data_IF_642484155047
#
_entry.id   IF_642484155047
#
_cell.length_a   1.000
_cell.length_b   1.000
_cell.length_c   1.000
_cell.angle_alpha   90.00
_cell.angle_beta   90.00
_cell.angle_gamma   90.00
#
_symmetry.space_group_name_H-M   'P 1'
#
loop_
_entity.id
_entity.type
_entity.pdbx_description
1 polymer ?
#
# COMPACT_ATOMS: atom_id res chain seq x y z
N UNK A 1 19.84 -18.13 24.69
CA UNK A 1 18.64 -16.64 24.15
C UNK A 1 19.82 -15.61 24.47
N UNK A 2 20.58 -15.10 23.57
CA UNK A 2 21.39 -13.79 23.98
C UNK A 2 19.85 -12.43 24.20
N UNK A 3 20.27 -12.38 25.40
CA UNK A 3 19.47 -10.52 25.79
C UNK A 3 19.69 -9.59 24.58
N UNK A 4 18.86 -9.27 23.97
CA UNK A 4 18.92 -8.08 22.56
C UNK A 4 20.17 -6.88 23.42
N UNK A 5 20.86 -6.59 22.84
CA UNK A 5 22.08 -5.27 22.75
C UNK A 5 21.14 -4.04 22.96
N UNK A 6 21.32 -3.37 24.59
CA UNK A 6 20.39 -1.59 24.72
C UNK A 6 20.61 -1.24 23.85
N UNK A 7 21.17 -1.14 22.47
CA UNK A 7 21.39 -0.84 21.73
C UNK A 7 20.72 -0.11 20.34
N UNK A 8 20.22 -1.64 20.15
CA UNK A 8 19.67 -2.23 18.82
C UNK A 8 18.37 -1.04 18.90
N UNK A 9 17.78 -0.75 18.12
CA UNK A 9 16.58 -0.03 17.38
C UNK A 9 15.30 -1.02 17.78
N UNK A 10 14.14 -1.13 18.67
CA UNK A 10 13.04 -1.59 18.28
C UNK A 10 12.48 -1.87 17.18
N UNK A 11 12.27 -0.65 16.41
CA UNK A 11 11.34 -0.78 15.54
C UNK A 11 12.55 -0.11 14.18
N UNK A 12 11.85 -0.71 12.85
CA UNK A 12 12.88 -0.03 12.26
C UNK A 12 11.59 0.42 11.09
N UNK A 13 11.80 1.94 10.85
CA UNK A 13 10.57 2.40 9.81
C UNK A 13 11.30 2.73 8.30
N UNK A 14 10.54 1.89 7.88
CA UNK A 14 10.89 1.92 6.37
C UNK A 14 10.31 3.25 5.68
N UNK A 15 10.79 3.58 4.77
CA UNK A 15 10.04 5.40 4.12
C UNK A 15 10.52 5.09 2.12
N UNK A 16 9.26 4.42 1.70
CA UNK A 16 9.73 4.35 0.22
C UNK A 16 9.45 5.79 -0.41
N UNK A 17 10.31 6.59 -1.04
CA UNK A 17 9.79 7.73 -1.79
C UNK A 17 10.43 7.84 -3.41
N UNK A 18 9.51 8.39 -4.55
CA UNK A 18 9.60 9.11 -5.60
C UNK A 18 8.82 10.47 -5.84
N UNK A 19 9.52 11.31 -6.03
CA UNK A 19 9.35 12.13 -6.25
C UNK A 19 7.83 13.26 -5.44
N UNK A 20 8.48 12.82 -4.09
CA UNK A 20 7.39 13.61 -3.08
C UNK A 20 8.45 14.49 -2.40
N UNK A 21 9.06 15.21 -2.51
CA UNK A 21 10.35 15.58 -1.41
C UNK A 21 9.31 16.77 -0.25
N UNK A 22 8.72 17.44 -0.24
CA UNK A 22 7.76 18.15 0.84
C UNK A 22 7.37 17.33 1.60
N UNK A 23 6.60 16.53 0.94
CA UNK A 23 5.38 15.06 1.51
C UNK A 23 6.68 14.50 2.47
N UNK A 24 8.03 13.69 2.17
CA UNK A 24 9.05 12.88 2.52
C UNK A 24 9.59 13.73 3.92
N UNK A 25 9.75 15.26 3.61
CA UNK A 25 10.20 16.02 4.68
C UNK A 25 9.42 16.04 5.32
N UNK A 26 8.09 16.31 5.41
CA UNK A 26 7.04 16.00 6.85
C UNK A 26 6.58 14.89 7.21
N UNK A 27 6.93 13.55 6.42
CA UNK A 27 6.82 11.69 7.01
C UNK A 27 7.56 11.84 8.19
N UNK A 28 9.14 12.44 7.67
CA UNK A 28 10.76 12.53 8.47
C UNK A 28 10.50 13.08 9.98
N UNK A 29 10.17 14.70 9.47
CA UNK A 29 9.96 15.28 11.07
C UNK A 29 8.40 14.55 11.96
N UNK A 30 7.88 14.17 11.20
CA UNK A 30 6.56 13.19 12.28
C UNK A 30 7.52 12.42 12.82
N UNK A 31 8.50 11.55 12.55
CA UNK A 31 8.72 10.12 12.88
C UNK A 31 9.59 11.07 14.23
N UNK A 32 10.89 12.05 13.51
CA UNK A 32 11.37 12.88 15.04
C UNK A 32 10.91 13.16 16.19
N UNK A 33 9.47 13.78 15.56
CA UNK A 33 8.30 14.04 17.01
C UNK A 33 7.92 12.96 17.74
N UNK A 34 8.31 11.89 17.33
CA UNK A 34 7.32 10.55 17.73
C UNK A 34 9.08 10.49 18.74
N UNK A 35 9.96 10.99 18.96
CA UNK A 35 11.24 10.47 19.42
C UNK A 35 10.67 10.00 21.14
N UNK A 36 9.46 10.10 21.79
CA UNK A 36 9.84 8.94 22.67
C UNK A 36 9.68 7.33 22.99
N UNK A 37 10.10 6.63 23.60
CA UNK A 37 10.47 5.29 23.42
C UNK A 37 9.06 4.76 22.46
N UNK A 38 9.19 3.22 21.35
CA UNK A 38 10.97 2.85 21.03
C UNK A 38 11.54 3.65 20.68
N UNK A 39 13.07 3.47 20.71
CA UNK A 39 13.77 3.43 19.87
C UNK A 39 13.91 2.72 18.05
N UNK A 40 14.08 4.26 17.85
CA UNK A 40 13.76 3.64 15.87
C UNK A 40 14.51 3.77 15.56
N UNK A 41 15.14 3.64 13.89
CA UNK A 41 15.86 3.82 12.99
C UNK A 41 14.92 4.28 11.94
N UNK A 42 15.74 5.00 10.83
CA UNK A 42 14.67 5.29 9.81
C UNK A 42 15.64 4.84 8.44
N UNK A 43 15.36 4.18 7.56
CA UNK A 43 15.71 3.65 6.34
C UNK A 43 14.67 4.54 5.32
N UNK A 44 15.21 5.11 4.17
CA UNK A 44 14.40 6.04 3.32
C UNK A 44 14.99 5.48 2.10
N UNK A 45 14.54 4.96 1.13
CA UNK A 45 14.73 4.17 -0.32
C UNK A 45 14.53 5.56 -1.38
N UNK A 46 15.13 6.14 -1.90
CA UNK A 46 14.92 6.53 -2.90
C UNK A 46 14.75 6.10 -4.50
N UNK A 47 13.64 6.08 -4.97
CA UNK A 47 13.18 5.33 -6.21
C UNK A 47 13.59 6.07 -7.20
N UNK A 48 14.47 6.39 -7.10
CA UNK A 48 15.80 6.90 -8.29
C UNK A 48 14.64 8.81 -8.46
N UNK A 49 14.53 9.70 -7.68
CA UNK A 49 13.46 11.03 -7.71
C UNK A 49 14.47 11.70 -8.51
N UNK A 50 13.65 13.03 -9.62
CA UNK A 50 14.31 14.16 -10.09
C UNK A 50 13.77 15.16 -9.19
N UNK A 51 13.25 15.23 -8.24
CA UNK A 51 12.84 16.59 -7.15
C UNK A 51 13.83 17.26 -6.27
N UNK A 52 14.78 16.40 -6.06
CA UNK A 52 15.81 16.73 -4.69
C UNK A 52 15.17 16.13 -3.70
N UNK A 53 14.83 14.58 -3.76
CA UNK A 53 14.46 14.08 -2.22
C UNK A 53 15.42 13.23 -1.25
N UNK A 54 16.20 12.86 -2.30
CA UNK A 54 17.65 12.48 -1.95
C UNK A 54 18.58 13.38 -1.40
N UNK A 55 18.85 14.27 -2.07
CA UNK A 55 19.59 15.25 -1.20
C UNK A 55 19.29 16.04 -0.44
N UNK A 56 17.68 16.61 -0.21
CA UNK A 56 17.72 16.66 1.11
C UNK A 56 17.57 15.61 2.17
N UNK A 57 17.23 14.50 1.97
CA UNK A 57 17.39 13.39 3.13
C UNK A 57 18.78 13.05 3.64
N UNK A 58 19.76 13.36 2.69
CA UNK A 58 20.83 13.51 2.98
C UNK A 58 21.55 14.75 3.53
N UNK A 59 21.23 15.87 3.80
CA UNK A 59 21.29 17.02 4.16
C UNK A 59 20.64 17.30 5.28
N UNK A 60 19.70 17.05 5.40
CA UNK A 60 18.23 17.60 6.72
C UNK A 60 18.37 16.57 7.65
N UNK A 61 18.51 15.01 7.30
CA UNK A 61 17.79 13.84 8.18
C UNK A 61 19.25 12.82 8.10
N UNK A 62 20.44 13.51 8.78
CA UNK A 62 21.74 12.56 8.58
C UNK A 62 21.58 11.41 9.44
N UNK A 63 21.01 11.50 10.55
CA UNK A 63 20.65 10.23 11.60
C UNK A 63 19.27 8.43 10.54
N UNK A 64 19.49 9.30 9.10
CA UNK A 64 18.26 8.31 8.45
C UNK A 64 19.40 7.86 7.83
N UNK A 65 19.36 6.42 7.32
CA UNK A 65 19.99 5.70 6.63
C UNK A 65 19.10 5.81 5.10
N UNK A 66 19.96 6.37 4.19
CA UNK A 66 19.47 6.62 2.91
C UNK A 66 19.92 5.65 1.67
N UNK A 67 19.30 5.02 0.91
CA UNK A 67 19.34 3.99 -0.27
C UNK A 67 18.81 4.32 -1.39
N UNK A 68 19.51 4.12 -2.38
CA UNK A 68 19.14 4.80 -3.58
C UNK A 68 20.28 3.77 -4.37
N UNK A 69 18.65 3.04 -5.16
CA UNK A 69 18.99 2.06 -6.15
C UNK A 69 19.21 2.36 -7.30
N UNK A 70 19.05 3.50 -8.04
CA UNK A 70 19.38 4.08 -9.31
C UNK A 70 18.38 4.14 -10.15
N UNK A 71 17.52 3.60 -9.73
CA UNK A 71 16.09 2.80 -10.47
C UNK A 71 15.38 3.04 -10.08
N UNK A 72 13.70 3.05 -10.51
CA UNK A 72 12.54 3.00 -9.51
C UNK A 72 12.02 1.37 -9.66
N UNK A 73 12.39 0.92 -8.54
CA UNK A 73 11.98 -0.42 -7.76
C UNK A 73 10.52 -0.82 -8.34
N UNK A 74 9.57 0.21 -7.50
CA UNK A 74 8.44 0.11 -7.65
C UNK A 74 8.57 0.04 -5.62
N UNK A 75 7.21 -0.40 -4.99
CA UNK A 75 6.75 -0.48 -3.23
C UNK A 75 7.04 -1.46 -2.95
N UNK A 76 6.95 -2.36 -3.37
CA UNK A 76 7.32 -3.94 -3.21
C UNK A 76 8.85 -4.39 -2.85
N UNK A 77 9.65 -3.91 -3.94
CA UNK A 77 11.47 -4.42 -4.31
C UNK A 77 11.63 -3.47 -3.51
N UNK A 78 11.75 -2.01 -3.46
CA UNK A 78 11.98 -1.35 -2.66
C UNK A 78 12.04 -1.07 -0.84
N UNK A 79 10.95 -2.15 -0.48
CA UNK A 79 10.69 -2.07 0.51
C UNK A 79 11.25 -3.50 1.42
N UNK A 80 11.44 -4.65 0.28
CA UNK A 80 12.25 -5.86 0.52
C UNK A 80 13.54 -5.03 0.66
N UNK A 81 14.54 -4.27 -0.22
CA UNK A 81 15.93 -4.09 -0.45
C UNK A 81 16.20 -3.22 1.35
N UNK A 82 15.37 -2.14 1.85
CA UNK A 82 15.10 -1.44 2.85
C UNK A 82 15.65 -2.69 3.76
N UNK A 83 14.54 -3.45 3.63
CA UNK A 83 14.34 -4.53 5.13
C UNK A 83 15.63 -5.30 5.41
N UNK A 84 16.35 -5.62 4.55
CA UNK A 84 17.37 -6.03 4.23
C UNK A 84 18.91 -5.62 5.43
N UNK A 85 18.21 -4.53 4.86
CA UNK A 85 19.65 -3.49 6.41
C UNK A 85 18.64 -3.06 7.58
N UNK A 86 17.27 -3.62 7.64
CA UNK A 86 16.40 -3.23 8.84
C UNK A 86 17.26 -4.48 10.46
N UNK A 87 17.56 -3.59 11.63
CA UNK A 87 17.71 -4.23 12.97
C UNK A 87 16.69 -4.16 13.61
N UNK A 88 15.68 -3.63 13.54
CA UNK A 88 14.52 -3.53 14.49
C UNK A 88 13.79 -4.79 14.82
N UNK A 89 13.07 -5.25 16.02
CA UNK A 89 12.56 -6.37 16.14
C UNK A 89 11.48 -6.29 15.37
N UNK A 90 10.42 -5.02 14.98
CA UNK A 90 9.78 -4.48 13.67
C UNK A 90 9.93 -3.73 12.95
N UNK A 91 9.53 -4.15 11.86
CA UNK A 91 9.23 -3.15 10.54
C UNK A 91 8.27 -2.31 10.60
N UNK A 92 7.77 -1.06 10.52
CA UNK A 92 7.34 -0.18 10.25
C UNK A 92 7.43 0.64 8.59
N UNK A 93 6.16 -0.18 7.78
CA UNK A 93 6.05 0.33 6.62
C UNK A 93 5.53 1.63 6.63
N UNK A 94 5.94 2.82 5.72
CA UNK A 94 5.43 4.08 6.17
C UNK A 94 5.40 5.02 4.65
N UNK A 95 4.15 5.35 4.02
CA UNK A 95 4.56 5.70 2.71
C UNK A 95 5.11 7.28 3.29
N UNK A 96 5.84 7.49 2.14
CA UNK A 96 6.25 9.27 1.96
C UNK A 96 5.51 10.11 2.32
N UNK A 97 4.45 9.69 1.60
CA UNK A 97 3.06 10.58 2.09
C UNK A 97 2.47 10.59 3.10
N UNK A 98 3.03 10.01 4.44
CA UNK A 98 2.00 9.55 5.90
C UNK A 98 2.82 10.74 6.29
N UNK A 99 2.32 11.10 7.67
CA UNK A 99 2.69 11.73 8.79
C UNK A 99 1.83 11.04 9.95
N UNK A 100 2.72 10.28 10.71
CA UNK A 100 2.08 9.48 12.04
C UNK A 100 2.17 10.70 13.46
N UNK A 101 1.01 9.96 14.56
CA UNK A 101 0.76 11.28 14.78
C UNK A 101 2.25 10.69 16.87
N UNK A 102 2.19 11.37 17.08
CA UNK A 102 3.31 11.44 18.19
C UNK A 102 3.51 10.21 18.97
N UNK A 103 2.50 9.21 19.29
CA UNK A 103 2.42 8.35 20.04
C UNK A 103 2.40 6.82 19.52
N UNK A 104 2.56 7.02 17.48
CA UNK A 104 1.76 5.91 16.79
C UNK A 104 2.75 5.12 16.71
N UNK A 105 3.94 5.12 16.37
CA UNK A 105 5.08 4.08 16.41
C UNK A 105 4.91 3.50 17.71
N UNK A 106 5.01 4.38 19.24
CA UNK A 106 5.27 2.78 20.28
C UNK A 106 3.63 2.35 20.47
N UNK A 107 2.67 2.90 20.33
CA UNK A 107 1.39 1.97 20.24
C UNK A 107 1.25 0.98 19.54
N UNK A 108 1.55 0.78 18.18
CA UNK A 108 1.96 -0.14 17.27
C UNK A 108 2.79 -1.52 17.63
N UNK A 109 4.14 -0.91 18.36
CA UNK A 109 4.96 -1.98 18.90
C UNK A 109 4.70 -2.67 19.79
N UNK A 110 4.10 -1.51 21.01
CA UNK A 110 3.49 -2.41 21.97
C UNK A 110 2.33 -2.96 22.31
N UNK A 111 1.39 -2.92 20.91
CA UNK A 111 0.37 -4.11 20.62
C UNK A 111 0.54 -5.00 20.13
N UNK A 112 1.82 -5.17 19.08
CA UNK A 112 2.78 -6.53 18.71
C UNK A 112 3.50 -7.18 20.01
N UNK A 113 3.67 -6.51 21.20
CA UNK A 113 4.13 -7.32 22.18
C UNK A 113 3.37 -8.17 23.09
N UNK A 114 2.08 -7.37 23.28
CA UNK A 114 1.45 -7.69 24.33
C UNK A 114 -0.10 -8.49 23.40
N UNK A 115 0.34 -8.63 22.10
CA UNK A 115 -0.80 -9.86 21.51
C UNK A 115 -0.32 -10.75 20.48
N UNK A 116 0.60 -11.92 21.28
CA UNK A 116 1.36 -12.68 20.35
C UNK A 116 0.77 -13.12 19.19
N UNK A 117 -0.91 -13.32 19.10
CA UNK A 117 -1.27 -13.84 17.61
C UNK A 117 -1.33 -12.54 16.74
N UNK A 118 -1.09 -11.19 17.57
CA UNK A 118 -0.88 -10.86 16.34
C UNK A 118 0.40 -10.34 15.27
N UNK A 119 0.20 -10.58 13.93
CA UNK A 119 1.80 -10.84 13.27
C UNK A 119 2.06 -9.25 12.86
N UNK A 120 0.60 -8.40 12.18
CA UNK A 120 0.80 -7.65 11.48
C UNK A 120 -0.45 -6.53 11.92
N UNK A 121 0.24 -5.06 12.35
CA UNK A 121 -0.63 -3.94 13.08
C UNK A 121 -0.49 -2.43 12.17
N UNK A 122 -2.08 -2.10 11.94
CA UNK A 122 -2.01 -0.46 11.08
C UNK A 122 -2.91 0.33 12.30
N UNK A 123 -2.15 1.88 11.86
CA UNK A 123 -2.77 2.42 12.45
C UNK A 123 -4.10 2.91 11.76
N UNK A 124 -5.06 3.79 12.32
CA UNK A 124 -6.34 4.74 12.13
C UNK A 124 -5.34 5.55 10.87
N UNK A 125 -5.94 5.06 9.52
CA UNK A 125 -5.66 6.59 8.15
C UNK A 125 -6.50 8.01 8.95
N UNK A 126 -5.82 8.83 8.59
CA UNK A 126 -7.04 10.39 8.47
C UNK A 126 -6.49 10.70 7.24
N UNK A 127 -7.48 11.46 6.45
CA UNK A 127 -7.79 12.56 5.05
C UNK A 127 -6.97 13.76 5.65
N UNK A 128 -6.27 14.50 4.78
CA UNK A 128 -5.77 15.86 5.46
C UNK A 128 -6.39 16.49 6.33
N UNK A 129 -7.81 16.88 5.66
CA UNK A 129 -8.99 17.17 6.13
C UNK A 129 -9.50 16.97 7.44
N UNK A 130 -8.96 15.99 8.17
CA UNK A 130 -9.00 15.02 9.68
C UNK A 130 -10.14 13.77 9.61
N UNK A 131 -10.44 13.43 8.00
CA UNK A 131 -12.06 12.76 7.77
C UNK A 131 -10.87 11.39 8.08
N UNK A 132 -12.34 9.98 8.09
CA UNK A 132 -11.47 8.52 8.50
C UNK A 132 -10.92 8.47 6.67
N UNK A 133 -9.72 7.86 6.27
CA UNK A 133 -9.49 7.16 5.45
C UNK A 133 -9.68 5.57 5.38
N UNK A 134 -10.33 5.28 4.53
CA UNK A 134 -10.55 3.64 4.76
C UNK A 134 -9.26 2.77 4.54
N UNK A 135 -8.46 2.19 5.63
CA UNK A 135 -7.28 1.47 5.40
C UNK A 135 -7.15 0.11 5.58
N UNK A 136 -8.44 -0.50 6.59
CA UNK A 136 -9.09 -1.99 6.95
C UNK A 136 -9.47 -2.17 5.56
N UNK A 137 -9.71 -3.73 4.95
CA UNK A 137 -10.11 -4.15 3.67
C UNK A 137 -10.19 -5.65 4.17
N UNK A 138 -11.39 -6.41 2.75
CA UNK A 138 -11.35 -7.90 2.61
C UNK A 138 -10.77 -7.90 1.20
N UNK A 139 -10.34 -9.29 1.40
CA UNK A 139 -9.26 -9.64 0.44
C UNK A 139 -9.83 -9.68 -1.03
N UNK A 140 -9.08 -9.44 -1.90
CA UNK A 140 -9.80 -9.38 -3.25
C UNK A 140 -10.23 -10.54 -3.79
N UNK A 141 -11.64 -10.74 -4.29
CA UNK A 141 -12.50 -12.19 -4.62
C UNK A 141 -13.61 -11.34 -5.84
N UNK A 142 -13.88 -12.96 -6.60
CA UNK A 142 -14.81 -12.23 -7.55
C UNK A 142 -16.18 -11.81 -7.18
N UNK A 143 -16.61 -12.13 -6.15
CA UNK A 143 -17.50 -11.92 -5.43
C UNK A 143 -17.43 -10.35 -5.11
N UNK A 144 -15.97 -9.65 -4.47
CA UNK A 144 -16.35 -8.26 -4.33
C UNK A 144 -16.34 -7.67 -5.73
N UNK A 145 -15.27 -8.07 -6.68
CA UNK A 145 -15.41 -7.26 -8.15
C UNK A 145 -16.97 -7.58 -8.78
N UNK A 146 -17.73 -9.09 -8.16
CA UNK A 146 -19.05 -8.36 -9.16
C UNK A 146 -19.43 -7.32 -8.38
N UNK A 147 -19.98 -6.93 -7.15
CA UNK A 147 -20.67 -6.51 -5.94
C UNK A 147 -20.25 -4.76 -6.78
N UNK A 148 -18.89 -4.43 -6.79
CA UNK A 148 -18.49 -3.31 -7.83
C UNK A 148 -18.78 -3.31 -9.00
N UNK A 149 -18.87 -4.16 -9.85
CA UNK A 149 -18.92 -4.17 -11.09
C UNK A 149 -20.42 -3.68 -11.60
N UNK A 150 -21.33 -3.88 -10.73
CA UNK A 150 -22.52 -3.63 -10.29
C UNK A 150 -23.54 -2.87 -10.32
N UNK A 151 -22.52 -2.45 -9.09
CA UNK A 151 -22.71 -1.30 -7.99
C UNK A 151 -23.95 -1.90 -6.76
N UNK A 152 -24.12 -3.17 -6.85
CA UNK A 152 -24.75 -3.46 -5.37
C UNK A 152 -24.39 -3.96 -4.33
N UNK A 153 -22.58 -3.43 -4.20
CA UNK A 153 -22.32 -2.67 -2.98
C UNK A 153 -23.08 -1.60 -2.39
N UNK A 154 -23.59 -0.28 -3.08
CA UNK A 154 -24.23 0.56 -2.79
C UNK A 154 -25.57 0.20 -1.65
N UNK A 155 -25.93 -0.62 -2.18
CA UNK A 155 -27.35 -1.37 -1.56
C UNK A 155 -27.35 -2.27 -0.84
N UNK A 156 -26.45 -3.10 -0.77
CA UNK A 156 -26.08 -4.01 0.06
C UNK A 156 -25.61 -3.65 1.73
N UNK A 157 -25.11 -2.06 1.07
CA UNK A 157 -23.94 -1.60 2.30
C UNK A 157 -22.66 -2.54 2.06
N UNK A 158 -22.26 -3.26 1.73
CA UNK A 158 -20.92 -3.95 1.24
C UNK A 158 -19.95 -3.21 0.40
N UNK A 159 -19.24 -2.42 0.84
CA UNK A 159 -18.04 -2.01 0.23
C UNK A 159 -17.05 -3.42 -0.03
N UNK A 160 -16.30 -2.63 -1.09
CA UNK A 160 -14.81 -4.02 -1.25
C UNK A 160 -14.07 -3.49 -0.07
N UNK A 161 -14.22 -2.48 1.00
CA UNK A 161 -13.86 -2.25 2.20
C UNK A 161 -14.39 -2.41 3.41
N UNK A 162 -15.53 -3.03 3.63
CA UNK A 162 -16.27 -3.67 4.48
C UNK A 162 -17.04 -2.37 4.97
N UNK A 163 -17.83 -2.78 6.10
CA UNK A 163 -18.98 -1.83 6.84
C UNK A 163 -17.90 -1.10 7.51
N UNK A 164 -16.31 -1.31 7.59
CA UNK A 164 -16.00 -0.68 8.93
C UNK A 164 -15.57 0.91 9.25
N UNK A 165 -16.40 1.21 9.87
CA UNK A 165 -15.67 2.88 10.35
C UNK A 165 -15.02 3.25 11.04
N UNK A 166 -13.75 2.17 10.96
CA UNK A 166 -12.72 2.83 11.76
C UNK A 166 -12.63 3.19 13.40
N UNK A 167 -13.90 3.11 14.03
CA UNK A 167 -13.93 3.09 15.46
C UNK A 167 -13.86 2.45 16.40
N UNK A 168 -13.10 1.42 16.12
CA UNK A 168 -12.71 0.11 17.14
C UNK A 168 -11.88 -0.55 16.62
N UNK A 169 -10.93 -1.03 17.71
CA UNK A 169 -9.47 -1.89 17.32
C UNK A 169 -10.13 -3.39 17.44
N UNK A 170 -9.73 -3.98 16.02
CA UNK A 170 -10.11 -5.13 15.60
C UNK A 170 -9.28 -6.09 14.82
N UNK A 171 -9.17 -7.48 14.82
CA UNK A 171 -8.50 -8.41 13.50
C UNK A 171 -9.45 -8.02 12.06
N UNK A 172 -8.51 -7.71 11.46
CA UNK A 172 -9.15 -7.33 9.97
C UNK A 172 -8.52 -8.51 8.87
N UNK A 173 -8.81 -8.68 7.55
CA UNK A 173 -8.31 -8.87 6.56
C UNK A 173 -6.96 -8.84 5.92
N UNK A 174 -7.05 -7.61 5.84
CA UNK A 174 -5.57 -6.88 5.40
C UNK A 174 -5.50 -5.36 5.31
N UNK A 175 -4.71 -4.53 5.65
CA UNK A 175 -4.36 -3.17 6.35
C UNK A 175 -3.62 -2.84 4.81
N UNK A 176 -3.99 -1.27 5.03
CA UNK A 176 -3.00 -0.73 3.66
C UNK A 176 -1.17 -0.56 3.62
N UNK A 177 -0.90 -0.59 2.65
CA UNK A 177 0.48 -0.34 3.04
C UNK A 177 1.21 0.97 3.48
N UNK A 178 0.25 1.99 3.38
CA UNK A 178 0.29 3.53 3.68
C UNK A 178 0.89 3.52 5.07
N UNK A 179 0.69 2.51 6.18
CA UNK A 179 1.56 2.59 7.39
C UNK A 179 0.95 1.59 8.05
N UNK A 180 2.34 0.23 7.77
CA UNK A 180 1.73 -1.25 8.65
C UNK A 180 2.88 -1.26 9.54
N UNK A 181 2.80 -2.11 10.66
CA UNK A 181 4.12 -2.56 11.59
C UNK A 181 3.69 -4.35 11.10
N UNK A 182 5.14 -4.55 11.26
CA UNK A 182 5.10 -5.93 10.96
C UNK A 182 6.54 -6.68 12.05
N UNK A 183 6.10 -7.71 12.62
CA UNK A 183 7.40 -8.53 13.43
C UNK A 183 8.46 -8.52 12.12
N UNK A 184 9.45 -8.54 12.56
CA UNK A 184 10.49 -8.96 11.49
C UNK A 184 10.38 -10.37 11.15
N UNK A 185 10.89 -10.85 12.25
CA UNK A 185 10.56 -12.59 12.33
C UNK A 185 9.64 -13.18 11.20
N UNK A 186 9.04 -12.49 11.37
CA UNK A 186 7.16 -12.61 10.10
C UNK A 186 7.86 -12.62 8.86
N UNK A 187 8.17 -11.38 8.84
CA UNK A 187 8.54 -10.41 7.39
C UNK A 187 9.66 -11.75 6.98
N UNK A 188 10.51 -11.96 7.75
CA UNK A 188 11.84 -12.90 6.87
C UNK A 188 11.41 -14.16 6.77
N UNK A 189 10.30 -14.83 7.71
CA UNK A 189 9.59 -15.61 6.96
C UNK A 189 8.81 -16.42 6.48
N UNK A 190 8.01 -14.86 5.37
CA UNK A 190 7.25 -14.68 4.14
C UNK A 190 8.23 -14.33 3.16
N UNK A 191 9.76 -14.02 3.23
CA UNK A 191 10.06 -13.68 2.52
C UNK A 191 9.74 -12.59 1.91
N UNK A 192 9.36 -11.19 3.02
CA UNK A 192 9.08 -10.23 2.66
C UNK A 192 7.75 -9.89 1.64
N UNK A 193 7.41 -8.56 0.48
CA UNK A 193 6.53 -8.62 -0.41
C UNK A 193 7.09 -9.67 -1.33
N UNK A 194 5.70 -9.79 -2.20
CA UNK A 194 6.02 -10.52 -3.38
C UNK A 194 6.27 -9.20 -4.62
N UNK A 195 7.24 -9.77 -5.14
CA UNK A 195 8.04 -8.36 -6.03
C UNK A 195 7.39 -8.62 -7.93
N UNK A 196 5.98 -9.64 -7.71
CA UNK A 196 5.28 -9.91 -8.66
C UNK A 196 4.21 -8.70 -8.78
N UNK A 197 4.30 -8.19 -7.35
CA UNK A 197 3.23 -6.93 -7.43
C UNK A 197 4.57 -5.80 -7.71
N UNK A 198 4.43 -4.36 -8.72
CA UNK A 198 4.72 -3.89 -8.88
C UNK A 198 4.00 -2.38 -7.81
N UNK A 199 2.93 -2.18 -7.84
CA UNK A 199 1.97 -1.32 -6.99
C UNK A 199 1.01 -2.00 -6.55
N UNK A 200 0.42 -1.59 -5.29
CA UNK A 200 -1.29 -2.29 -4.84
C UNK A 200 -0.69 -4.05 -5.10
N UNK A 201 -1.66 -4.12 -3.90
CA UNK A 201 -2.14 -5.94 -3.11
C UNK A 201 -0.88 -6.10 -3.20
N UNK A 202 0.64 -6.01 -2.57
CA UNK A 202 1.22 -6.69 -2.20
C UNK A 202 0.84 -6.58 -0.46
N UNK A 203 0.10 -5.68 0.28
CA UNK A 203 -0.31 -5.62 0.89
C UNK A 203 -1.34 -6.81 1.48
N UNK A 204 -2.03 -6.79 0.60
CA UNK A 204 -3.12 -7.61 0.56
C UNK A 204 -2.36 -8.88 0.55
N UNK A 205 -1.51 -9.32 -0.12
CA UNK A 205 -0.72 -10.49 -0.58
C UNK A 205 0.00 -10.74 0.94
N UNK A 206 0.91 -9.72 1.69
CA UNK A 206 1.66 -9.96 2.79
C UNK A 206 0.38 -10.70 3.98
N UNK A 207 -0.18 -9.95 3.94
CA UNK A 207 -1.11 -10.16 5.29
C UNK A 207 -2.28 -11.48 4.78
N UNK A 208 -2.56 -12.05 3.78
CA UNK A 208 -2.73 -13.41 3.62
C UNK A 208 -1.92 -14.55 3.74
N UNK A 209 -0.39 -14.64 3.54
CA UNK A 209 0.68 -15.08 3.63
C UNK A 209 0.32 -15.41 5.40
N UNK A 210 0.53 -14.14 5.98
CA UNK A 210 0.79 -13.83 7.53
C UNK A 210 -0.92 -14.49 8.21
N UNK A 211 -1.75 -14.43 7.40
CA UNK A 211 -2.90 -16.01 7.96
C UNK A 211 -2.83 -16.87 7.36
N UNK A 212 -2.22 -17.19 6.71
CA UNK A 212 -1.73 -19.10 6.32
C UNK A 212 -1.01 -19.35 7.30
N UNK A 213 0.11 -18.70 7.70
CA UNK A 213 1.04 -18.88 9.18
C UNK A 213 0.27 -19.29 10.12
N UNK A 214 -1.13 -18.36 10.25
CA UNK A 214 -1.87 -18.32 11.78
C UNK A 214 -1.14 -17.08 12.72
N UNK A 215 -1.04 -15.89 11.62
CA UNK A 215 -0.45 -14.51 12.04
C UNK A 215 -1.89 -14.31 11.96
N UNK A 216 -2.18 -13.12 13.09
CA UNK A 216 -3.24 -12.14 12.69
C UNK A 216 -2.99 -10.72 12.30
N UNK A 217 -3.82 -10.21 10.99
CA UNK A 217 -3.76 -8.77 10.73
C UNK A 217 -4.75 -7.86 11.74
N UNK A 218 -4.15 -6.58 12.36
CA UNK A 218 -4.88 -5.67 12.88
C UNK A 218 -4.79 -4.62 12.63
N UNK A 219 -6.34 -3.80 12.99
CA UNK A 219 -6.83 -2.03 12.51
C UNK A 219 -6.56 -1.85 14.40
N UNK A 220 -5.70 -0.78 15.15
CA UNK A 220 -5.66 -0.01 15.93
C UNK A 220 -5.91 1.41 15.94
N UNK A 221 -7.05 1.74 16.34
CA UNK A 221 -8.02 2.52 16.24
C UNK A 221 -7.00 3.57 16.96
N UNK A 222 -6.71 3.22 18.13
CA UNK A 222 -6.12 4.39 19.26
C UNK A 222 -4.62 5.06 18.66
N UNK A 223 -4.49 4.23 17.51
CA UNK A 223 -2.69 5.05 16.86
C UNK A 223 -3.08 5.53 15.44
N UNK A 224 -2.90 6.96 15.15
CA UNK A 224 -3.39 7.17 13.77
C UNK A 224 -2.39 7.90 13.32
N UNK A 225 -2.49 7.82 11.87
CA UNK A 225 -1.77 8.77 10.65
C UNK A 225 -2.01 9.28 9.60
N UNK A 226 -1.80 10.64 9.87
CA UNK A 226 -2.38 11.30 8.25
C UNK A 226 -1.62 10.50 7.39
N UNK A 227 -2.73 10.82 5.92
CA UNK A 227 -1.89 10.21 4.60
C UNK A 227 -3.10 11.06 3.77
N UNK A 228 -1.79 11.40 2.96
CA UNK A 228 -2.42 12.42 1.77
C UNK A 228 -2.87 11.51 0.80
N UNK A 229 -2.36 10.29 0.40
CA UNK A 229 -3.69 9.42 -0.75
C UNK A 229 -3.28 9.97 -1.87
N UNK A 230 -2.20 9.34 -2.69
CA UNK A 230 -2.05 9.12 -4.22
C UNK A 230 -1.16 10.44 -4.65
N UNK A 231 -0.77 11.18 -3.53
CA UNK A 231 0.26 11.93 -4.29
C UNK A 231 1.44 11.43 -5.51
N UNK A 232 2.29 10.40 -4.78
CA UNK A 232 3.00 9.82 -6.07
C UNK A 232 2.32 9.47 -7.20
N UNK A 233 0.95 9.22 -7.25
CA UNK A 233 -0.07 8.74 -8.29
C UNK A 233 -0.66 9.63 -9.41
N UNK A 234 -0.92 10.97 -8.29
CA UNK A 234 -2.01 12.20 -8.77
C UNK A 234 -2.10 12.45 -10.18
N UNK A 235 -0.53 12.69 -11.02
CA UNK A 235 0.23 12.12 -12.64
C UNK A 235 -0.23 11.37 -13.31
N UNK A 236 -1.03 10.05 -12.60
CA UNK A 236 -1.04 8.35 -13.49
C UNK A 236 -2.24 8.01 -13.06
N UNK A 237 -3.53 9.12 -12.54
CA UNK A 237 -4.97 8.25 -12.12
C UNK A 237 -5.12 6.90 -13.58
N UNK A 238 -4.74 7.07 -14.40
CA UNK A 238 -5.07 6.00 -15.39
C UNK A 238 -4.30 4.72 -15.19
N UNK A 239 -3.02 4.87 -14.93
CA UNK A 239 -2.38 3.75 -14.71
C UNK A 239 -2.70 3.21 -13.37
N UNK A 240 -2.84 3.48 -12.09
CA UNK A 240 -3.47 3.47 -10.85
C UNK A 240 -4.19 2.65 -10.71
N UNK A 241 -5.82 2.80 -11.74
CA UNK A 241 -6.61 2.24 -11.78
C UNK A 241 -6.40 1.06 -12.86
N UNK A 242 -5.26 0.79 -13.53
CA UNK A 242 -5.13 -0.41 -14.05
C UNK A 242 -4.49 -1.22 -13.16
N UNK A 243 -3.31 -0.74 -12.19
CA UNK A 243 -2.96 -1.66 -11.73
C UNK A 243 -3.57 -2.28 -10.55
N UNK A 244 -4.24 -1.14 -10.38
CA UNK A 244 -5.43 -2.02 -9.09
C UNK A 244 -6.11 -3.40 -9.85
N UNK A 245 -6.18 -2.97 -10.38
CA UNK A 245 -7.47 -4.09 -11.60
C UNK A 245 -6.61 -5.76 -11.61
N UNK A 246 -5.09 -5.11 -12.08
CA UNK A 246 -4.16 -6.17 -12.46
C UNK A 246 -3.47 -6.44 -10.87
N UNK A 247 -3.40 -6.29 -10.03
CA UNK A 247 -3.24 -6.24 -8.62
C UNK A 247 -4.47 -7.82 -7.87
N UNK A 248 -5.49 -7.07 -7.99
CA UNK A 248 -6.47 -7.78 -7.56
C UNK A 248 -6.78 -9.35 -8.45
N UNK A 249 -6.43 -9.29 -9.62
CA UNK A 249 -6.10 -10.64 -10.33
C UNK A 249 -5.05 -11.30 -10.20
N UNK A 250 -3.74 -10.39 -9.94
CA UNK A 250 -2.88 -11.37 -9.47
C UNK A 250 -2.98 -11.89 -8.15
N UNK A 251 -3.54 -11.29 -7.46
CA UNK A 251 -4.25 -11.67 -5.86
C UNK A 251 -5.07 -13.25 -6.26
N UNK A 252 -6.27 -12.94 -6.65
CA UNK A 252 -6.90 -13.84 -7.06
C UNK A 252 -6.35 -15.49 -7.94
N UNK A 253 -5.39 -14.91 -8.83
CA UNK A 253 -4.68 -16.09 -9.06
C UNK A 253 -3.64 -16.53 -8.61
N UNK A 254 -3.12 -15.93 -7.13
CA UNK A 254 -2.40 -16.89 -6.13
C UNK A 254 -2.69 -17.15 -5.34
N UNK A 255 -3.89 -17.08 -4.87
CA UNK A 255 -4.51 -17.28 -3.66
C UNK A 255 -6.47 -18.36 -3.90
N UNK A 256 -6.28 -18.24 -5.04
CA UNK A 256 -7.66 -18.63 -5.14
C UNK A 256 -7.46 -19.61 -6.45
N UNK A 257 -8.99 -19.84 -7.25
CA UNK A 257 -9.16 -21.30 -8.33
C UNK A 257 -8.95 -20.45 -9.78
N UNK A 258 -8.59 -21.23 -10.48
CA UNK A 258 -8.56 -20.84 -11.99
C UNK A 258 -10.40 -20.33 -12.64
N UNK A 259 -11.17 -21.23 -12.09
CA UNK A 259 -12.43 -20.50 -11.66
C UNK A 259 -12.70 -19.26 -11.37
N UNK A 260 -12.14 -19.01 -10.18
CA UNK A 260 -12.22 -17.71 -9.41
C UNK A 260 -11.68 -16.52 -10.36
N UNK A 261 -10.77 -16.72 -11.26
CA UNK A 261 -9.81 -15.65 -11.87
C UNK A 261 -10.63 -15.22 -13.26
N UNK A 262 -11.76 -16.60 -13.80
CA UNK A 262 -12.43 -16.65 -14.46
C UNK A 262 -13.45 -15.44 -14.76
N UNK A 263 -13.99 -15.93 -13.47
CA UNK A 263 -15.16 -15.01 -12.71
C UNK A 263 -14.39 -13.42 -12.71
N UNK A 264 -13.43 -13.52 -11.92
CA UNK A 264 -12.99 -11.87 -11.72
C UNK A 264 -12.78 -11.12 -13.26
N UNK A 265 -12.27 -11.77 -14.11
CA UNK A 265 -11.76 -11.33 -15.59
C UNK A 265 -13.38 -10.61 -15.72
N UNK A 266 -14.46 -11.16 -16.19
CA UNK A 266 -15.54 -11.00 -16.30
C UNK A 266 -16.31 -10.40 -15.64
N UNK A 267 -16.25 -9.91 -14.39
CA UNK A 267 -16.76 -8.93 -13.53
C UNK A 267 -16.09 -7.64 -14.17
N UNK A 268 -14.94 -7.35 -14.24
CA UNK A 268 -14.12 -6.49 -14.56
C UNK A 268 -14.26 -6.06 -15.61
N UNK A 269 -14.03 -6.95 -16.79
CA UNK A 269 -14.63 -6.58 -18.08
C UNK A 269 -16.21 -6.35 -18.53
N UNK A 270 -17.10 -6.42 -17.56
CA UNK A 270 -19.07 -6.35 -17.32
C UNK A 270 -18.73 -4.73 -17.01
N UNK A 271 -17.81 -4.37 -15.70
CA UNK A 271 -17.70 -3.01 -14.93
C UNK A 271 -16.99 -2.05 -16.32
N UNK A 272 -15.90 -2.88 -16.63
CA UNK A 272 -15.63 -1.80 -17.37
C UNK A 272 -15.98 -1.25 -18.36
N UNK A 273 -16.94 -1.93 -19.08
CA UNK A 273 -17.47 -2.10 -20.41
C UNK A 273 -19.02 -1.18 -20.13
N UNK A 274 -19.65 -1.46 -19.02
CA UNK A 274 -20.71 -0.69 -18.44
C UNK A 274 -20.50 0.89 -18.46
N UNK A 275 -19.24 1.44 -17.51
CA UNK A 275 -18.68 2.75 -17.36
C UNK A 275 -18.13 3.05 -18.70
N UNK A 276 -17.30 2.36 -19.51
CA UNK A 276 -17.03 3.00 -20.76
C UNK A 276 -18.20 3.14 -21.31
N UNK A 277 -19.61 2.49 -21.43
CA UNK A 277 -20.97 3.29 -22.61
C UNK A 277 -21.36 4.19 -21.66
N UNK A 278 -21.84 4.15 -20.10
CA UNK A 278 -22.01 5.66 -19.53
C UNK A 278 -20.99 6.73 -19.99
N UNK A 279 -19.83 6.41 -20.38
CA UNK A 279 -18.92 7.85 -20.30
C UNK A 279 -18.73 7.73 -21.60
N UNK A 280 -19.19 7.37 -22.49
CA UNK A 280 -19.14 7.52 -24.44
C UNK A 280 -19.87 9.07 -24.65
N UNK A 281 -20.73 8.70 -24.31
CA UNK A 281 -21.71 10.66 -24.47
C UNK A 281 -21.10 11.73 -23.80
N UNK A 282 -20.48 11.88 -22.60
CA UNK A 282 -20.28 13.30 -21.81
C UNK A 282 -18.92 12.69 -22.22
N UNK A 283 -18.02 11.99 -22.88
CA UNK A 283 -16.62 12.30 -23.49
C UNK A 283 -16.75 13.25 -24.61
N UNK A 284 -17.56 13.13 -25.38
CA UNK A 284 -17.52 14.31 -26.71
C UNK A 284 -17.86 15.56 -26.30
N UNK A 285 -18.04 16.08 -24.66
CA UNK A 285 -18.36 17.35 -24.27
C UNK A 285 -17.00 17.74 -23.21
N UNK A 286 -16.64 16.75 -23.13
CA UNK A 286 -15.53 17.11 -21.66
C UNK A 286 -14.09 15.74 -21.86
N UNK A 287 -13.21 16.70 -21.68
CA UNK A 287 -12.03 16.14 -21.36
C UNK A 287 -11.82 15.01 -20.14
N UNK A 288 -12.16 15.36 -19.11
CA UNK A 288 -12.18 14.57 -17.95
C UNK A 288 -13.03 12.98 -18.04
N UNK A 289 -13.98 13.65 -18.67
CA UNK A 289 -14.81 12.45 -19.38
C UNK A 289 -13.97 11.43 -20.45
N UNK A 290 -13.43 12.51 -21.00
CA UNK A 290 -12.49 11.29 -22.05
C UNK A 290 -11.77 10.78 -21.48
N UNK A 291 -10.61 10.92 -20.90
CA UNK A 291 -10.06 10.32 -19.77
C UNK A 291 -10.70 9.34 -19.16
N UNK A 292 -11.82 9.41 -18.31
CA UNK A 292 -12.52 7.74 -17.76
C UNK A 292 -12.67 7.21 -18.76
N UNK A 293 -13.05 7.18 -19.95
CA UNK A 293 -13.39 6.56 -21.27
C UNK A 293 -12.36 5.85 -20.96
N UNK A 294 -11.25 6.55 -21.47
CA UNK A 294 -9.65 5.81 -21.86
C UNK A 294 -9.36 5.20 -20.71
N UNK A 295 -9.50 5.16 -19.50
CA UNK A 295 -8.98 4.25 -18.18
C UNK A 295 -10.23 3.16 -18.49
N UNK A 296 -11.27 3.29 -18.64
CA UNK A 296 -12.21 1.65 -18.56
C UNK A 296 -12.45 0.85 -19.90
N UNK A 297 -11.94 1.43 -21.15
CA UNK A 297 -11.28 0.78 -22.20
C UNK A 297 -9.84 0.16 -21.80
N UNK A 298 -9.27 0.94 -21.33
CA UNK A 298 -7.91 0.24 -20.72
C UNK A 298 -7.79 -1.17 -19.82
N UNK A 299 -8.89 -1.23 -19.07
CA UNK A 299 -9.35 -1.94 -18.08
C UNK A 299 -10.04 -2.95 -18.72
N UNK A 300 -10.37 -2.55 -19.42
CA UNK A 300 -11.80 -4.17 -20.27
C UNK A 300 -10.42 -4.70 -21.38
N UNK A 301 -9.24 -4.09 -21.65
CA UNK A 301 -8.50 -4.69 -22.69
C UNK A 301 -7.69 -5.79 -21.61
N UNK A 302 -7.13 -4.75 -20.67
CA UNK A 302 -6.73 -6.23 -19.32
C UNK A 302 -7.45 -7.22 -19.01
N UNK A 303 -8.59 -7.31 -18.73
CA UNK A 303 -9.58 -8.17 -18.66
C UNK A 303 -9.38 -9.33 -19.72
N UNK A 304 -9.15 -8.86 -20.49
CA UNK A 304 -9.35 -9.77 -22.13
C UNK A 304 -7.73 -10.37 -22.36
N UNK A 305 -6.86 -9.59 -22.17
CA UNK A 305 -5.55 -9.66 -22.11
C UNK A 305 -5.54 -11.12 -22.18
N UNK A 306 -4.33 -11.95 -23.03
CA UNK A 306 -4.24 -13.55 -22.71
C UNK A 306 -3.14 -13.45 -21.53
N UNK A 307 -2.22 -12.09 -20.94
CA UNK A 307 -0.91 -12.52 -20.17
C UNK A 307 -1.44 -10.63 -18.89
N UNK A 308 -2.77 -10.81 -18.63
CA UNK A 308 -2.72 -9.64 -17.53
C UNK A 308 -1.14 -9.26 -16.50
N UNK A 309 -0.42 -10.08 -16.32
CA UNK A 309 0.69 -9.78 -15.33
C UNK A 309 1.80 -10.21 -16.08
N UNK A 310 2.21 -9.22 -16.87
CA UNK A 310 4.00 -8.98 -16.71
C UNK A 310 4.81 -8.71 -16.06
N UNK A 311 5.53 -10.20 -16.23
CA UNK A 311 6.80 -9.93 -15.13
C UNK A 311 7.73 -8.99 -16.31
N UNK A 312 8.18 -8.15 -15.72
CA UNK A 312 8.93 -7.23 -15.84
C UNK A 312 9.02 -5.72 -16.42
N UNK A 313 9.49 -5.02 -15.86
CA UNK A 313 9.24 -3.49 -16.25
C UNK A 313 7.91 -2.92 -16.81
N UNK A 314 7.40 -2.12 -15.65
CA UNK A 314 6.56 -1.48 -15.85
C UNK A 314 7.16 -0.40 -16.18
N UNK A 315 7.20 0.45 -17.65
CA UNK A 315 7.61 1.42 -17.94
C UNK A 315 6.97 2.77 -17.01
N UNK A 316 7.09 3.26 -16.39
CA UNK A 316 6.13 4.78 -16.28
C UNK A 316 6.55 5.31 -17.17
N UNK A 317 5.90 6.69 -18.06
CA UNK A 317 5.55 6.78 -19.35
C UNK A 317 6.53 8.31 -18.70
N UNK A 318 7.84 7.60 -18.49
CA UNK A 318 9.24 8.99 -19.15
C UNK A 318 9.18 8.84 -20.50
N UNK A 319 8.38 8.02 -21.20
CA UNK A 319 8.80 8.09 -22.58
C UNK A 319 7.77 8.67 -23.67
N UNK A 320 6.05 9.16 -22.79
CA UNK A 320 5.55 10.15 -23.04
C UNK A 320 5.30 11.55 -23.15
N UNK A 321 6.55 12.10 -22.47
CA UNK A 321 6.46 13.37 -22.24
C UNK A 321 7.67 13.94 -23.06
N UNK A 322 7.63 13.45 -24.27
CA UNK A 322 8.37 14.04 -25.31
C UNK A 322 7.68 14.16 -26.43
#
# INVERSE_FOLDING_TARGET
>A
MSQPDASSPVVSVIVVSYNTRCLLARCLDSLDASAAPPAIEVLVVDNASADGSAEMVAAEYPEATLLEPGENLGFARANNLAAESARGEHLLLLNSDAAVEPSTVGALARFLEEHPAAGVVAPRLANPDGTHQPSARAFPCALNLFLEATGLERLLGRTTHGHFRGDETRPVEYVSGAALMIRRSLWRELGGFDEGFFFYGEDADLCRRALERGAETWYLHSAGALHEGGASTAALRTNAAIEGYRAALLFIRKHGSAGAVAWARLWILLGATLRAVASALPAALSPSWRARLRTYLAVARLALSANPYPIGRFGWPEDDAR
#
